data_IF_533244414364
#
_entry.id   IF_533244414364
#
_cell.length_a   1.000
_cell.length_b   1.000
_cell.length_c   1.000
_cell.angle_alpha   90.00
_cell.angle_beta   90.00
_cell.angle_gamma   90.00
#
_symmetry.space_group_name_H-M   'P 1'
#
loop_
_entity.id
_entity.type
_entity.pdbx_description
1 polymer ?
#
# COMPACT_ATOMS: atom_id res chain seq x y z
N UNK A 1 -0.40 -5.14 -11.49
CA UNK A 1 -2.13 -4.87 -12.48
C UNK A 1 -2.29 -3.93 -11.80
N UNK A 2 -2.78 -2.65 -12.48
CA UNK A 2 -3.46 -1.58 -12.10
C UNK A 2 -4.97 -2.01 -11.17
N UNK A 3 -5.63 -2.85 -11.33
CA UNK A 3 -7.01 -2.28 -10.64
C UNK A 3 -6.59 -3.17 -9.04
N UNK A 4 -6.52 -2.15 -8.54
CA UNK A 4 -6.28 -2.11 -6.83
C UNK A 4 -7.14 -1.50 -6.11
N UNK A 5 -7.62 -1.94 -4.88
CA UNK A 5 -8.03 -0.98 -3.92
C UNK A 5 -7.23 0.51 -3.81
N UNK A 6 -5.87 0.44 -3.56
CA UNK A 6 -5.15 1.67 -3.03
C UNK A 6 -5.40 2.42 -4.40
N UNK A 7 -5.55 2.39 -5.96
CA UNK A 7 -5.38 3.07 -6.91
C UNK A 7 -6.80 3.71 -6.88
N UNK A 8 -7.90 2.86 -6.40
CA UNK A 8 -9.21 3.50 -6.73
C UNK A 8 -9.21 4.66 -5.50
N UNK A 9 -9.30 3.96 -4.29
CA UNK A 9 -9.19 4.88 -3.09
C UNK A 9 -8.20 6.03 -3.82
N UNK A 10 -7.27 6.00 -4.04
CA UNK A 10 -6.05 7.77 -4.44
C UNK A 10 -6.90 8.20 -5.36
N UNK A 11 -7.20 7.88 -6.78
CA UNK A 11 -8.36 8.41 -7.59
C UNK A 11 -9.79 8.93 -6.85
N UNK A 12 -10.45 8.63 -6.07
CA UNK A 12 -11.99 8.69 -5.36
C UNK A 12 -11.38 9.97 -4.34
N UNK A 13 -10.08 9.96 -3.68
CA UNK A 13 -9.99 10.81 -2.66
C UNK A 13 -9.35 12.13 -3.17
N UNK A 14 -9.59 11.99 -4.43
CA UNK A 14 -8.98 13.62 -4.98
C UNK A 14 -9.55 14.34 -5.46
N UNK A 15 -10.93 13.86 -5.98
CA UNK A 15 -12.12 14.81 -5.85
C UNK A 15 -12.51 15.68 -4.54
N UNK A 16 -12.44 16.89 -5.25
CA UNK A 16 -13.12 17.99 -4.03
C UNK A 16 -14.19 18.20 -3.64
N UNK A 17 -15.26 17.97 -4.91
CA UNK A 17 -16.73 18.59 -5.12
C UNK A 17 -17.42 17.27 -5.60
N UNK A 18 -16.80 16.58 -6.41
CA UNK A 18 -17.97 15.77 -7.14
C UNK A 18 -16.59 14.56 -8.09
N UNK A 19 -16.87 12.93 -7.70
CA UNK A 19 -16.12 12.41 -8.14
C UNK A 19 -17.28 11.50 -9.36
N UNK A 20 -16.82 11.28 -9.87
CA UNK A 20 -17.99 10.34 -11.29
C UNK A 20 -16.85 8.86 -11.83
N UNK A 21 -17.06 7.50 -11.69
CA UNK A 21 -16.67 6.48 -12.01
C UNK A 21 -17.00 6.08 -12.96
N UNK A 22 -15.97 6.06 -14.09
CA UNK A 22 -16.75 5.70 -15.49
C UNK A 22 -15.86 4.28 -15.82
N UNK A 23 -16.25 3.00 -15.86
CA UNK A 23 -16.07 1.70 -16.42
C UNK A 23 -17.13 0.89 -16.17
N UNK A 24 -17.01 -0.22 -16.19
CA UNK A 24 -16.88 -1.89 -15.87
C UNK A 24 -17.42 -1.85 -14.27
N UNK A 25 -18.88 -2.17 -13.70
CA UNK A 25 -19.11 -3.01 -12.29
C UNK A 25 -18.20 -3.83 -11.62
N UNK A 26 -17.49 -4.81 -12.97
CA UNK A 26 -16.56 -5.84 -12.72
C UNK A 26 -15.23 -5.50 -12.54
N UNK A 27 -14.92 -4.75 -13.64
CA UNK A 27 -13.41 -3.38 -12.63
C UNK A 27 -13.64 -3.09 -11.55
N UNK A 28 -14.48 -2.53 -10.81
CA UNK A 28 -14.31 -2.19 -9.68
C UNK A 28 -14.33 -3.21 -8.78
N UNK A 29 -15.13 -3.94 -9.00
CA UNK A 29 -15.21 -5.33 -8.37
C UNK A 29 -13.58 -5.72 -7.74
N UNK A 30 -13.53 -5.93 -8.76
CA UNK A 30 -11.94 -6.42 -8.72
C UNK A 30 -10.97 -5.40 -8.19
N UNK A 31 -11.11 -4.35 -8.33
CA UNK A 31 -10.31 -3.28 -7.91
C UNK A 31 -10.04 -3.26 -6.50
N UNK A 32 -11.57 -2.95 -6.01
CA UNK A 32 -11.89 -2.82 -4.30
C UNK A 32 -11.69 -4.36 -3.43
N UNK A 33 -12.07 -5.87 -4.33
CA UNK A 33 -11.57 -7.11 -3.67
C UNK A 33 -10.15 -7.43 -3.78
N UNK A 34 -9.31 -6.57 -4.36
CA UNK A 34 -7.60 -7.04 -4.16
C UNK A 34 -7.50 -6.03 -2.68
N UNK A 35 -6.62 -7.02 -1.83
CA UNK A 35 -6.60 -6.73 -0.48
C UNK A 35 -5.12 -6.88 -0.46
N UNK A 36 -4.48 -7.40 -1.53
CA UNK A 36 -3.02 -8.01 -1.57
C UNK A 36 -2.41 -6.85 -2.38
N UNK A 37 -2.06 -5.71 -1.76
CA UNK A 37 -0.46 -4.81 -2.21
C UNK A 37 0.40 -6.12 -2.50
N UNK A 38 1.09 -5.24 -3.41
CA UNK A 38 2.61 -6.48 -3.66
C UNK A 38 3.15 -6.16 -2.79
N UNK A 39 4.34 -7.65 -2.61
CA UNK A 39 5.14 -7.09 -1.38
C UNK A 39 6.05 -5.82 -1.51
N UNK A 40 6.36 -5.73 0.01
CA UNK A 40 7.02 -4.00 -0.56
C UNK A 40 8.38 -4.55 -0.09
N UNK A 41 9.32 -4.50 -0.90
CA UNK A 41 10.51 -4.89 -0.89
C UNK A 41 11.49 -3.96 -0.07
N UNK A 42 11.36 -3.58 1.97
CA UNK A 42 11.64 -2.50 2.28
C UNK A 42 12.01 -3.50 3.51
N UNK A 43 13.42 -2.40 4.08
CA UNK A 43 13.92 -2.77 5.32
C UNK A 43 13.40 -2.03 6.47
N UNK A 44 12.48 -0.73 6.13
CA UNK A 44 12.36 0.21 6.95
C UNK A 44 11.30 0.05 7.98
N UNK A 45 10.67 -1.19 7.78
CA UNK A 45 9.60 -1.59 9.01
C UNK A 45 10.51 -1.98 9.98
N UNK A 46 11.39 -3.05 9.64
CA UNK A 46 12.38 -3.71 10.82
C UNK A 46 13.39 -2.35 11.39
N UNK A 47 13.92 -1.90 10.73
CA UNK A 47 14.82 -0.78 11.23
C UNK A 47 14.13 0.46 12.06
N UNK A 48 12.62 0.71 11.78
CA UNK A 48 11.80 1.03 12.80
C UNK A 48 11.72 0.49 14.22
N UNK A 49 11.52 -0.88 14.31
CA UNK A 49 11.35 -1.94 15.21
C UNK A 49 12.58 -1.85 16.12
N UNK A 50 13.38 -1.83 15.38
CA UNK A 50 14.89 -2.18 16.21
C UNK A 50 15.27 -0.59 16.99
N UNK A 51 14.81 0.50 16.41
CA UNK A 51 14.36 1.60 17.35
C UNK A 51 14.00 1.51 18.25
N UNK A 52 12.66 1.17 18.18
CA UNK A 52 11.69 1.50 19.18
C UNK A 52 11.97 0.51 20.46
N UNK A 53 12.90 -0.88 20.10
CA UNK A 53 13.02 -1.48 20.96
C UNK A 53 14.55 -1.62 21.67
N UNK A 54 15.02 -0.11 21.76
CA UNK A 54 16.20 0.36 21.91
C UNK A 54 17.72 -0.96 21.73
N UNK A 55 17.04 -1.70 21.37
CA UNK A 55 17.94 -2.79 19.95
C UNK A 55 19.10 -1.77 19.51
N UNK A 56 20.06 -1.69 19.71
CA UNK A 56 21.33 -0.68 18.86
C UNK A 56 21.81 -1.45 17.46
N UNK A 57 22.11 -1.15 16.65
CA UNK A 57 21.89 -1.49 15.17
C UNK A 57 23.05 -2.31 14.84
N UNK A 58 24.16 -3.13 15.89
CA UNK A 58 24.99 -3.67 15.65
C UNK A 58 24.80 -4.95 14.81
N UNK A 59 23.66 -5.47 14.83
CA UNK A 59 23.71 -6.82 14.29
C UNK A 59 23.04 -7.21 12.79
N UNK A 60 22.89 -5.96 11.68
CA UNK A 60 22.38 -6.41 10.59
C UNK A 60 24.02 -5.66 9.92
N UNK A 61 24.79 -6.37 10.09
CA UNK A 61 26.31 -6.32 8.94
C UNK A 61 26.41 -8.12 8.77
N UNK A 62 26.06 -9.09 9.15
CA UNK A 62 26.21 -10.29 9.25
C UNK A 62 25.77 -11.30 8.30
N UNK A 63 24.38 -10.51 7.10
CA UNK A 63 23.79 -11.43 6.50
C UNK A 63 23.74 -11.47 5.30
#
# INVERSE_FOLDING_TARGET
MLLSRNLVYTGLTRAKRQAVIIGSPKAIRIAISRTQERERYTWLAQRLQDRTDGRHPEHLAER
#
